data_IF_075555728309
#
_entry.id   IF_075555728309
#
_cell.length_a   1.000
_cell.length_b   1.000
_cell.length_c   1.000
_cell.angle_alpha   90.00
_cell.angle_beta   90.00
_cell.angle_gamma   90.00
#
_symmetry.space_group_name_H-M   'P 1'
#
loop_
_entity.id
_entity.type
_entity.pdbx_description
1 polymer ?
#
# COMPACT_ATOMS: atom_id res chain seq x y z
N UNK A 1 6.70 13.03 2.65
CA UNK A 1 7.02 11.82 2.20
C UNK A 1 6.46 10.84 0.83
N UNK A 2 7.20 9.88 0.34
CA UNK A 2 7.03 9.22 -0.93
C UNK A 2 6.46 7.76 -0.81
N UNK A 3 5.25 7.17 -1.41
CA UNK A 3 4.80 6.10 -1.85
C UNK A 3 5.33 5.19 -2.65
N UNK A 4 5.49 4.19 -3.29
CA UNK A 4 5.44 3.71 -4.20
C UNK A 4 4.05 3.36 -5.11
N UNK A 5 3.17 3.26 -6.18
CA UNK A 5 1.91 2.29 -6.48
C UNK A 5 2.57 0.71 -6.23
N UNK A 6 1.42 0.39 -5.96
CA UNK A 6 1.64 -0.74 -6.02
C UNK A 6 1.31 -1.90 -7.39
N UNK A 7 0.99 -0.97 -8.10
CA UNK A 7 0.51 -1.34 -9.71
C UNK A 7 1.49 -1.11 -10.32
N UNK A 8 1.75 0.09 -10.85
CA UNK A 8 2.88 0.75 -11.91
C UNK A 8 4.33 0.68 -10.92
N UNK A 9 4.38 0.95 -9.85
CA UNK A 9 5.58 1.42 -8.98
C UNK A 9 5.81 2.94 -9.50
N UNK A 10 4.79 4.03 -9.65
CA UNK A 10 5.30 5.69 -9.68
C UNK A 10 5.19 6.25 -8.08
N UNK A 11 6.48 6.49 -8.34
CA UNK A 11 6.52 7.38 -7.20
C UNK A 11 5.76 8.76 -6.62
N UNK A 12 5.20 8.66 -5.64
CA UNK A 12 3.61 9.59 -5.17
C UNK A 12 4.61 10.17 -4.13
N UNK A 13 4.28 12.04 -4.08
CA UNK A 13 4.18 12.85 -3.19
C UNK A 13 3.00 12.61 -2.48
N UNK A 14 3.61 12.90 -1.12
CA UNK A 14 2.21 12.97 0.14
C UNK A 14 2.92 14.27 0.62
N UNK A 15 2.12 15.36 1.07
CA UNK A 15 2.67 16.35 2.16
C UNK A 15 2.78 15.85 3.15
N UNK A 16 3.83 16.46 4.01
CA UNK A 16 4.03 16.32 5.60
C UNK A 16 3.19 16.09 5.87
N UNK A 17 3.11 14.89 6.92
CA UNK A 17 1.75 13.97 7.16
C UNK A 17 0.70 14.16 6.53
N UNK A 18 0.90 14.14 5.50
CA UNK A 18 -0.21 13.68 4.52
C UNK A 18 -0.74 11.76 4.45
N UNK A 19 -1.88 11.51 4.85
CA UNK A 19 -2.31 10.63 4.33
C UNK A 19 -3.06 9.60 2.88
N UNK A 20 -2.59 8.70 2.56
CA UNK A 20 -3.63 8.17 1.78
C UNK A 20 -4.76 7.75 2.00
N UNK A 21 -6.16 8.31 1.29
CA UNK A 21 -7.63 8.80 1.54
C UNK A 21 -7.92 7.27 0.38
N UNK A 22 -9.43 6.74 1.42
CA UNK A 22 -9.69 6.10 0.61
C UNK A 22 -10.43 6.10 -1.24
N UNK A 23 -10.54 7.49 -1.73
CA UNK A 23 -10.56 7.83 -2.65
C UNK A 23 -9.44 7.92 -3.31
N UNK A 24 -8.00 8.46 -2.73
CA UNK A 24 -6.67 8.68 -4.17
C UNK A 24 -6.07 7.59 -4.89
N UNK A 25 -6.22 7.82 -5.44
CA UNK A 25 -5.79 7.11 -7.07
C UNK A 25 -4.15 7.55 -7.40
N UNK A 26 -4.09 6.56 -7.86
CA UNK A 26 -2.32 6.60 -8.70
C UNK A 26 -2.49 7.98 -9.64
N UNK A 27 -2.04 8.72 -9.89
CA UNK A 27 -1.66 10.28 -11.10
C UNK A 27 -1.49 9.38 -12.37
N UNK A 28 -0.86 7.72 -12.20
CA UNK A 28 -0.22 7.44 -13.85
C UNK A 28 -1.01 6.19 -13.77
N UNK A 29 -1.48 5.50 -13.05
CA UNK A 29 -2.81 4.18 -13.73
C UNK A 29 -3.82 3.75 -13.18
N UNK A 30 -4.45 5.30 -12.18
CA UNK A 30 -5.47 5.25 -11.88
C UNK A 30 -6.11 3.81 -10.72
N UNK A 31 -4.88 3.29 -10.29
CA UNK A 31 -5.02 2.38 -9.55
C UNK A 31 -5.22 3.28 -7.85
N UNK A 32 -6.15 2.58 -7.10
CA UNK A 32 -6.59 2.60 -5.71
C UNK A 32 -5.54 2.48 -4.84
N UNK A 33 -4.93 4.14 -4.15
CA UNK A 33 -3.81 3.69 -3.04
C UNK A 33 -3.95 3.63 -1.89
N UNK A 34 -5.31 3.46 -1.34
CA UNK A 34 -6.18 2.91 -0.14
C UNK A 34 -6.21 1.35 -0.16
N UNK A 35 -5.36 0.42 -0.67
CA UNK A 35 -5.69 -0.70 -1.11
C UNK A 35 -4.82 -1.75 -0.05
N UNK A 36 -5.12 -2.98 0.32
CA UNK A 36 -4.88 -3.72 1.11
C UNK A 36 -3.05 -3.75 0.69
N UNK A 37 -3.01 -3.88 -0.99
CA UNK A 37 -1.33 -3.86 -1.58
C UNK A 37 -0.91 -2.93 -1.42
N UNK A 38 -1.41 -1.66 -1.13
CA UNK A 38 -0.29 -0.53 -0.66
C UNK A 38 -0.16 -1.03 0.69
N UNK A 39 -0.52 -0.97 1.51
CA UNK A 39 -0.27 -1.48 2.86
C UNK A 39 1.08 -1.72 3.19
N UNK A 40 1.25 -1.55 4.17
CA UNK A 40 3.09 -1.98 4.66
C UNK A 40 2.96 -3.55 5.56
N UNK A 41 1.02 -3.84 5.68
CA UNK A 41 0.54 -5.06 6.72
C UNK A 41 0.50 -6.12 5.23
N UNK A 42 0.88 -5.61 3.99
CA UNK A 42 -0.03 -6.21 2.95
C UNK A 42 1.22 -7.54 2.56
N UNK A 43 1.12 -9.53 2.88
CA UNK A 43 1.91 -10.16 2.72
C UNK A 43 0.84 -11.39 2.49
N UNK A 44 1.73 -11.69 1.23
CA UNK A 44 0.41 -12.67 0.58
C UNK A 44 0.93 -14.04 1.23
N UNK A 45 1.85 -14.31 2.08
CA UNK A 45 2.17 -15.88 2.93
C UNK A 45 1.61 -15.91 3.75
N UNK A 46 0.80 -14.88 4.71
CA UNK A 46 -0.23 -14.81 5.56
C UNK A 46 -1.55 -15.14 5.34
N UNK A 47 -2.44 -15.78 6.20
CA UNK A 47 -3.56 -16.55 6.06
C UNK A 47 -4.53 -15.68 5.54
N UNK A 48 -4.62 -14.03 6.09
CA UNK A 48 -5.53 -13.37 5.80
C UNK A 48 -4.53 -12.03 4.42
N UNK A 49 -3.59 -12.43 4.03
CA UNK A 49 -2.68 -11.90 3.13
C UNK A 49 -2.11 -10.47 4.35
N UNK A 50 -2.13 -10.04 5.20
CA UNK A 50 -1.52 -9.37 6.50
C UNK A 50 -1.22 -9.86 7.57
N UNK A 51 -0.41 -8.91 7.94
CA UNK A 51 0.60 -9.49 8.70
C UNK A 51 -0.43 -8.25 10.17
N UNK A 52 -0.99 -7.56 10.45
CA UNK A 52 -1.47 -7.09 11.69
C UNK A 52 -2.79 -8.15 11.98
N UNK A 53 -2.82 -8.58 12.56
CA UNK A 53 -3.96 -9.98 13.06
C UNK A 53 -4.96 -9.01 13.84
N UNK A 54 -4.33 -8.10 13.90
CA UNK A 54 -6.61 -7.54 14.54
C UNK A 54 -6.96 -6.59 13.61
N UNK A 55 -6.30 -6.58 12.16
CA UNK A 55 -7.08 -6.31 10.98
C UNK A 55 -8.33 -6.86 10.56
N UNK A 56 -9.30 -6.56 10.11
CA UNK A 56 -10.57 -7.31 9.63
C UNK A 56 -10.06 -7.86 8.10
N UNK A 57 -10.62 -8.54 8.05
CA UNK A 57 -10.54 -9.21 6.71
C UNK A 57 -10.89 -8.43 5.15
N UNK A 58 -10.34 -8.17 4.55
CA UNK A 58 -10.50 -7.45 3.19
C UNK A 58 -10.44 -8.57 2.17
N UNK A 59 -11.61 -9.04 1.49
CA UNK A 59 -11.74 -9.63 0.06
C UNK A 59 -11.29 -8.88 -0.75
N UNK A 60 -11.45 -8.40 -1.63
CA UNK A 60 -10.48 -7.55 -2.36
C UNK A 60 -9.44 -6.82 -1.82
N UNK A 61 -8.30 -7.42 -2.11
CA UNK A 61 -6.98 -6.96 -1.80
C UNK A 61 -6.14 -5.82 -2.65
N UNK A 62 -6.84 -5.25 -3.78
CA UNK A 62 -6.91 -4.36 -4.71
C UNK A 62 -7.63 -2.90 -4.83
N UNK A 63 -9.15 -3.14 -4.72
CA UNK A 63 -10.09 -1.97 -3.75
C UNK A 63 -10.05 -1.40 -3.22
N UNK A 64 -10.25 -0.06 -2.55
CA UNK A 64 -10.59 0.42 -1.97
C UNK A 64 -10.95 0.02 -0.50
N UNK A 65 -10.53 0.40 0.66
CA UNK A 65 -11.07 -0.37 1.89
C UNK A 65 -10.84 1.11 2.70
N UNK A 66 -11.64 0.46 4.30
CA UNK A 66 -11.33 1.71 5.37
C UNK A 66 -11.23 0.70 6.42
N UNK A 67 -9.70 0.14 5.95
CA UNK A 67 -9.17 -0.62 7.33
C UNK A 67 -8.37 0.47 8.23
N UNK A 68 -8.77 0.81 9.74
CA UNK A 68 -8.15 1.14 10.29
C UNK A 68 -6.49 0.74 10.63
N UNK A 69 -6.26 -0.20 10.42
CA UNK A 69 -4.86 -0.59 10.41
C UNK A 69 -3.70 0.02 9.37
N UNK A 70 -4.63 0.79 8.03
CA UNK A 70 -4.27 0.94 6.96
C UNK A 70 -2.27 2.26 7.17
N UNK A 71 -1.64 1.79 6.92
CA UNK A 71 -0.03 2.51 6.53
C UNK A 71 0.28 2.33 5.66
N UNK A 72 0.37 3.29 4.80
CA UNK A 72 0.86 3.29 3.20
C UNK A 72 2.83 2.62 3.20
N UNK A 73 2.62 1.70 2.36
CA UNK A 73 4.47 1.43 1.67
C UNK A 73 5.23 2.56 1.45
N UNK A 74 5.67 3.64 2.66
CA UNK A 74 6.87 4.13 2.34
C UNK A 74 7.61 3.99 1.76
N UNK A 75 8.42 4.57 0.36
CA UNK A 75 9.73 4.79 0.29
C UNK A 75 10.40 6.26 0.49
N UNK A 76 10.99 6.09 1.79
CA UNK A 76 11.63 6.73 2.93
C UNK A 76 12.94 6.74 2.04
N UNK A 77 13.49 7.45 1.80
CA UNK A 77 14.44 8.33 1.30
C UNK A 77 15.94 7.28 1.66
N UNK A 78 15.89 5.98 1.92
CA UNK A 78 16.81 4.97 2.16
C UNK A 78 16.98 4.60 0.63
N UNK A 79 18.43 4.74 0.48
CA UNK A 79 18.51 4.02 -1.42
C UNK A 79 18.38 2.89 -1.48
N UNK A 80 17.60 2.08 -1.33
CA UNK A 80 16.69 0.77 -1.46
C UNK A 80 15.49 0.83 -1.37
N UNK A 81 14.77 0.22 -2.35
CA UNK A 81 13.40 0.26 -2.81
C UNK A 81 13.26 -1.41 -1.68
N UNK A 82 12.08 -1.22 -0.80
CA UNK A 82 11.73 -2.52 -0.23
C UNK A 82 11.64 -3.59 -0.54
N UNK A 83 12.37 -4.57 -0.82
CA UNK A 83 12.56 -5.63 -1.51
C UNK A 83 10.55 -6.47 -1.48
N UNK A 84 10.08 -6.03 -2.27
CA UNK A 84 8.84 -6.96 -2.62
C UNK A 84 8.67 -7.37 -4.18
N UNK A 85 9.86 -7.79 -4.30
CA UNK A 85 10.17 -8.67 -5.94
C UNK A 85 9.22 -9.83 -5.55
N UNK A 86 8.47 -10.87 -5.97
CA UNK A 86 8.05 -12.05 -6.14
C UNK A 86 9.46 -12.63 -6.96
N UNK A 87 10.15 -13.38 -6.63
CA UNK A 87 11.10 -13.93 -7.07
C UNK A 87 10.44 -15.47 -7.19
N UNK A 88 9.60 -15.61 -8.52
CA UNK A 88 9.27 -16.44 -9.33
C UNK A 88 8.31 -16.59 -10.20
#
# INVERSE_FOLDING_TARGET
MQIGCWKCGKLIDLASGGRVLARDTCPACHAVLHACRNCMHYDPAKHNQCAETRAEWVRDKEASNYCDYFSPNAVLYAGKPPAYLPQT
#
